data_IF_662266311079
#
_entry.id   IF_662266311079
#
_cell.length_a   1.000
_cell.length_b   1.000
_cell.length_c   1.000
_cell.angle_alpha   90.00
_cell.angle_beta   90.00
_cell.angle_gamma   90.00
#
_symmetry.space_group_name_H-M   'P 1'
#
loop_
_entity.id
_entity.type
_entity.pdbx_description
1 polymer ?
#
# COMPACT_ATOMS: atom_id res chain seq x y z
N UNK A 1 -30.43 -4.86 -2.42
CA UNK A 1 -29.94 -4.05 -1.96
C UNK A 1 -29.16 -5.03 -0.48
N UNK A 2 -29.27 -5.29 -0.13
CA UNK A 2 -28.09 -6.35 1.21
C UNK A 2 -27.37 -6.91 -0.04
N UNK A 3 -27.77 -7.75 -0.73
CA UNK A 3 -26.46 -8.55 -1.77
C UNK A 3 -26.05 -7.61 -2.77
N UNK A 4 -26.14 -6.49 -3.23
CA UNK A 4 -25.37 -5.45 -3.72
C UNK A 4 -24.25 -4.75 -3.26
N UNK A 5 -24.14 -4.62 -1.57
CA UNK A 5 -23.84 -3.96 -1.22
C UNK A 5 -22.38 -5.35 -0.73
N UNK A 6 -22.86 -6.13 -0.39
CA UNK A 6 -21.27 -7.34 -0.40
C UNK A 6 -20.88 -7.53 -1.93
N UNK A 7 -21.52 -7.76 -3.14
CA UNK A 7 -20.77 -7.75 -4.31
C UNK A 7 -19.94 -6.71 -4.61
N UNK A 8 -20.71 -5.21 -4.40
CA UNK A 8 -19.33 -3.72 -4.08
C UNK A 8 -18.78 -4.30 -3.49
N UNK A 9 -18.95 -4.97 -2.23
CA UNK A 9 -17.54 -4.67 -1.11
C UNK A 9 -16.43 -6.02 -1.91
N UNK A 10 -16.73 -7.07 -2.40
CA UNK A 10 -15.83 -8.29 -3.29
C UNK A 10 -15.38 -7.03 -3.88
N UNK A 11 -16.14 -6.55 -4.94
CA UNK A 11 -15.15 -5.75 -6.48
C UNK A 11 -14.17 -5.15 -5.88
N UNK A 12 -14.49 -4.27 -4.85
CA UNK A 12 -13.73 -3.14 -4.37
C UNK A 12 -12.63 -3.97 -3.78
N UNK A 13 -12.72 -4.70 -3.18
CA UNK A 13 -11.65 -5.59 -2.79
C UNK A 13 -10.84 -6.66 -3.64
N UNK A 14 -11.45 -6.76 -4.86
CA UNK A 14 -10.64 -7.56 -5.67
C UNK A 14 -9.83 -6.34 -6.45
N UNK A 15 -10.14 -5.29 -6.47
CA UNK A 15 -9.74 -4.31 -7.22
C UNK A 15 -8.44 -4.13 -6.90
N UNK A 16 -8.56 -3.72 -5.37
CA UNK A 16 -7.63 -3.17 -4.33
C UNK A 16 -6.48 -3.81 -4.43
N UNK A 17 -6.57 -5.28 -4.36
CA UNK A 17 -6.04 -6.89 -4.42
C UNK A 17 -5.25 -6.69 -5.76
N UNK A 18 -5.83 -6.65 -6.85
CA UNK A 18 -4.95 -6.14 -7.83
C UNK A 18 -4.09 -5.50 -8.33
N UNK A 19 -4.49 -4.21 -7.85
CA UNK A 19 -3.48 -2.76 -7.53
C UNK A 19 -2.38 -3.05 -7.24
N UNK A 20 -2.30 -3.39 -6.13
CA UNK A 20 -1.41 -3.68 -5.16
C UNK A 20 -0.17 -4.92 -5.89
N UNK A 21 -1.06 -6.25 -6.62
CA UNK A 21 -0.62 -7.43 -7.05
C UNK A 21 0.23 -6.36 -8.39
N UNK A 22 -0.45 -5.69 -9.17
CA UNK A 22 0.38 -4.95 -10.63
C UNK A 22 1.41 -4.02 -10.39
N UNK A 23 1.29 -3.01 -8.35
CA UNK A 23 2.44 -2.18 -8.06
C UNK A 23 3.59 -3.28 -7.79
N UNK A 24 3.45 -4.49 -7.23
CA UNK A 24 4.51 -5.37 -6.81
C UNK A 24 5.38 -6.05 -7.87
N UNK A 25 4.73 -6.00 -9.21
CA UNK A 25 5.26 -6.62 -10.35
C UNK A 25 6.55 -5.54 -10.68
N UNK A 26 5.66 -4.29 -10.49
CA UNK A 26 6.35 -2.89 -11.57
C UNK A 26 7.73 -2.55 -10.42
N UNK A 27 7.40 -3.14 -8.77
CA UNK A 27 8.61 -2.61 -8.20
C UNK A 27 9.53 -3.37 -8.23
N UNK A 28 9.28 -4.83 -8.34
CA UNK A 28 10.26 -6.04 -8.89
C UNK A 28 10.92 -5.72 -10.11
N UNK A 29 10.39 -4.98 -11.21
CA UNK A 29 11.34 -5.10 -12.74
C UNK A 29 11.87 -4.00 -12.46
N UNK A 30 11.37 -2.83 -11.62
CA UNK A 30 12.49 -1.62 -11.05
C UNK A 30 13.77 -2.08 -10.59
N UNK A 31 13.80 -3.42 -9.36
CA UNK A 31 14.17 -3.73 -8.74
C UNK A 31 15.58 -4.32 -9.30
N UNK A 32 15.00 -5.32 -10.51
CA UNK A 32 15.79 -6.36 -11.57
C UNK A 32 16.41 -5.02 -12.39
N UNK A 33 16.09 -4.17 -13.04
CA UNK A 33 17.11 -3.42 -13.71
C UNK A 33 18.16 -2.81 -12.97
N UNK A 34 17.39 -2.15 -12.40
CA UNK A 34 18.60 -1.26 -10.72
C UNK A 34 19.77 -1.99 -10.47
N UNK A 35 19.23 -3.12 -10.38
CA UNK A 35 20.64 -4.41 -10.18
C UNK A 35 21.64 -4.83 -11.28
N UNK A 36 20.75 -4.94 -12.44
CA UNK A 36 21.61 -5.18 -13.49
C UNK A 36 22.41 -4.14 -14.13
N UNK A 37 22.12 -2.83 -13.84
CA UNK A 37 22.83 -1.63 -14.19
C UNK A 37 23.93 -1.58 -13.32
N UNK A 38 24.03 -1.97 -11.67
CA UNK A 38 24.91 -1.69 -10.76
C UNK A 38 25.99 -3.51 -11.58
N UNK A 39 25.98 -3.86 -11.47
CA UNK A 39 26.45 -4.87 -11.99
C UNK A 39 27.62 -4.57 -13.28
N UNK A 40 27.48 -3.70 -13.97
CA UNK A 40 27.81 -2.91 -15.52
C UNK A 40 28.65 -1.30 -14.44
N UNK A 41 28.78 -1.26 -13.09
CA UNK A 41 29.65 -0.01 -12.81
C UNK A 41 30.71 -0.21 -12.66
N UNK A 42 31.72 0.94 -13.72
CA UNK A 42 33.07 0.70 -13.16
C UNK A 42 33.53 2.18 -13.08
N UNK A 43 32.70 3.25 -12.76
CA UNK A 43 33.28 4.32 -12.94
C UNK A 43 32.07 5.63 -12.20
N UNK A 44 32.41 7.05 -11.66
CA UNK A 44 32.32 7.88 -11.24
C UNK A 44 30.56 7.75 -11.79
N UNK A 45 30.17 7.64 -13.51
CA UNK A 45 29.30 7.75 -13.62
C UNK A 45 28.10 7.73 -13.77
N UNK A 46 28.49 6.07 -13.03
CA UNK A 46 26.92 5.16 -12.46
C UNK A 46 26.82 5.85 -10.75
N UNK A 47 27.44 6.31 -10.80
CA UNK A 47 26.38 6.91 -9.05
C UNK A 47 25.69 7.81 -9.40
N UNK A 48 25.91 8.92 -10.32
CA UNK A 48 25.07 9.74 -10.51
C UNK A 48 23.83 9.42 -11.30
N UNK A 49 24.27 8.34 -12.26
CA UNK A 49 22.83 8.01 -12.62
C UNK A 49 22.29 7.20 -11.79
N UNK A 50 22.59 6.07 -10.82
CA UNK A 50 22.16 5.66 -9.98
C UNK A 50 21.63 6.30 -8.77
N UNK A 51 21.44 7.09 -8.57
CA UNK A 51 21.28 8.14 -7.05
C UNK A 51 19.65 8.13 -7.32
N UNK A 52 19.70 8.83 -8.54
CA UNK A 52 18.02 9.27 -8.79
C UNK A 52 16.91 8.06 -8.81
N UNK A 53 17.12 6.95 -9.18
CA UNK A 53 16.60 5.77 -9.30
C UNK A 53 16.53 5.32 -7.89
N UNK A 54 17.02 5.19 -7.04
CA UNK A 54 16.96 4.49 -5.56
C UNK A 54 15.93 5.85 -5.16
N UNK A 55 16.44 7.10 -4.61
CA UNK A 55 15.52 7.86 -4.32
C UNK A 55 13.64 7.95 -5.24
N UNK A 56 13.79 7.49 -6.34
CA UNK A 56 12.39 7.52 -6.86
C UNK A 56 11.72 6.45 -6.18
N UNK A 57 12.80 4.84 -6.30
CA UNK A 57 12.14 3.80 -5.17
C UNK A 57 11.51 4.51 -3.92
N UNK A 58 12.46 5.24 -3.20
CA UNK A 58 12.47 5.90 -1.66
C UNK A 58 10.93 6.35 -2.10
N UNK A 59 10.66 7.40 -2.44
CA UNK A 59 9.99 8.15 -3.02
C UNK A 59 8.24 7.30 -3.56
N UNK A 60 8.39 6.27 -4.15
CA UNK A 60 7.09 5.73 -4.49
C UNK A 60 6.97 4.97 -3.44
N UNK A 61 7.86 4.20 -2.72
CA UNK A 61 7.40 3.07 -1.08
C UNK A 61 6.38 4.01 -0.51
N UNK A 62 7.32 4.98 -0.11
CA UNK A 62 6.98 6.90 0.83
C UNK A 62 5.33 7.32 0.50
N UNK A 63 5.26 7.48 -0.88
CA UNK A 63 3.98 7.72 -1.79
C UNK A 63 3.06 7.21 -1.58
N UNK A 64 3.33 5.77 -2.23
CA UNK A 64 2.08 4.63 -1.59
C UNK A 64 1.45 4.22 -0.24
N UNK A 65 2.29 4.43 0.89
CA UNK A 65 2.05 3.94 2.06
C UNK A 65 1.12 4.90 2.83
N UNK A 66 1.77 6.49 2.37
CA UNK A 66 0.97 7.61 2.96
C UNK A 66 -0.30 7.50 2.29
N UNK A 67 -0.73 6.87 0.89
CA UNK A 67 -1.71 7.24 -0.09
C UNK A 67 -2.88 6.07 1.06
N UNK A 68 -1.87 4.80 1.11
CA UNK A 68 -2.49 3.52 2.10
C UNK A 68 -2.94 4.01 3.54
N UNK A 69 -1.88 4.78 4.17
CA UNK A 69 -2.86 5.19 5.45
C UNK A 69 -3.76 6.31 5.71
N UNK A 70 -3.50 7.22 4.49
CA UNK A 70 -5.00 8.36 4.52
C UNK A 70 -5.88 7.70 4.16
N UNK A 71 -6.24 6.44 3.20
CA UNK A 71 -7.28 6.00 3.10
C UNK A 71 -8.01 5.27 4.10
N UNK A 72 -7.12 4.84 5.27
CA UNK A 72 -7.51 4.30 6.50
C UNK A 72 -7.87 5.50 7.56
N UNK A 73 -7.37 5.94 7.57
CA UNK A 73 -7.73 7.46 8.35
C UNK A 73 -9.21 8.02 7.93
N UNK A 74 -9.22 8.71 6.60
CA UNK A 74 -10.53 8.59 5.98
C UNK A 74 -11.77 8.05 6.03
N UNK A 75 -11.31 6.90 6.17
CA UNK A 75 -12.21 5.56 6.24
C UNK A 75 -13.05 5.60 7.51
N UNK A 76 -11.61 5.58 8.86
CA UNK A 76 -12.38 5.52 10.21
C UNK A 76 -13.32 6.92 10.08
N UNK A 77 -12.49 8.36 9.90
CA UNK A 77 -13.26 9.66 10.01
C UNK A 77 -14.34 9.22 9.63
N UNK A 78 -14.87 8.87 8.54
CA UNK A 78 -16.27 8.57 7.84
C UNK A 78 -17.17 7.54 8.62
N UNK A 79 -16.52 6.70 9.32
CA UNK A 79 -17.25 5.62 10.24
C UNK A 79 -17.68 6.26 11.23
N UNK A 80 -17.15 7.53 11.95
CA UNK A 80 -17.55 8.02 12.88
C UNK A 80 -18.11 9.21 13.04
N UNK A 81 -17.48 9.95 11.78
CA UNK A 81 -18.89 10.90 11.55
C UNK A 81 -19.86 10.67 11.22
N UNK A 82 -20.40 9.21 10.36
CA UNK A 82 -21.47 8.53 10.37
C UNK A 82 -22.34 7.99 11.07
N UNK A 83 -21.77 7.65 12.21
CA UNK A 83 -22.24 7.71 13.74
C UNK A 83 -22.68 8.72 14.87
N UNK A 84 -22.05 9.33 14.23
CA UNK A 84 -22.30 10.84 15.01
C UNK A 84 -23.16 11.37 14.65
N UNK A 85 -23.67 11.17 13.47
CA UNK A 85 -25.17 11.74 12.77
C UNK A 85 -26.22 11.38 13.61
N UNK A 86 -27.26 12.18 13.74
CA UNK A 86 -28.81 11.85 13.98
C UNK A 86 -29.45 10.29 13.29
N UNK A 87 -29.04 9.46 13.16
CA UNK A 87 -29.03 8.39 12.53
C UNK A 87 -30.44 7.93 12.87
N UNK A 88 -30.73 7.88 14.11
CA UNK A 88 -32.08 7.45 14.48
C UNK A 88 -33.45 8.32 14.22
N UNK A 89 -33.16 9.63 12.87
CA UNK A 89 -33.99 10.39 12.86
C UNK A 89 -34.18 10.09 11.45
N UNK A 90 -33.20 8.98 10.74
CA UNK A 90 -33.59 9.05 9.49
C UNK A 90 -34.55 7.73 9.21
N UNK A 91 -34.87 7.18 8.00
CA UNK A 91 -35.36 5.93 7.76
C UNK A 91 -34.96 5.07 7.41
N UNK A 92 -35.98 3.83 7.91
CA UNK A 92 -35.05 2.42 8.20
C UNK A 92 -34.22 1.94 6.89
N UNK A 93 -34.29 2.36 6.09
CA UNK A 93 -33.58 2.26 4.68
C UNK A 93 -31.94 2.85 4.66
N UNK A 94 -32.32 4.27 4.55
CA UNK A 94 -30.87 4.97 5.23
C UNK A 94 -30.47 4.30 6.49
N UNK A 95 -31.41 3.84 7.66
CA UNK A 95 -29.93 3.54 8.94
C UNK A 95 -29.62 2.29 8.52
N UNK A 96 -30.46 1.15 7.24
CA UNK A 96 -29.27 0.13 7.10
C UNK A 96 -28.16 0.24 6.20
N UNK A 97 -28.28 1.36 5.32
CA UNK A 97 -27.02 1.88 4.37
C UNK A 97 -26.24 2.52 5.52
N UNK A 98 -26.52 3.09 6.50
CA UNK A 98 -25.38 4.00 7.18
C UNK A 98 -24.94 3.15 8.17
N UNK A 99 -25.29 1.69 8.51
CA UNK A 99 -24.85 0.82 9.55
C UNK A 99 -23.64 0.15 8.82
N UNK A 100 -24.44 -0.61 7.42
CA UNK A 100 -23.22 -0.76 6.49
C UNK A 100 -22.55 0.14 6.32
N UNK A 101 -22.47 1.27 5.93
CA UNK A 101 -21.36 2.24 5.99
C UNK A 101 -20.13 2.65 6.95
N UNK A 102 -20.87 2.45 8.19
CA UNK A 102 -20.07 2.50 9.49
C UNK A 102 -19.15 1.18 9.83
N UNK A 103 -19.73 -0.43 9.90
CA UNK A 103 -19.19 -1.56 9.62
C UNK A 103 -18.05 -1.51 8.59
N UNK A 104 -18.29 -0.97 7.17
CA UNK A 104 -17.17 -1.09 6.31
C UNK A 104 -16.31 -0.25 6.60
N UNK A 105 -16.61 0.83 6.83
CA UNK A 105 -14.88 2.01 7.09
C UNK A 105 -14.37 1.99 8.75
N UNK A 106 -14.76 0.97 9.14
CA UNK A 106 -14.58 0.22 10.13
C UNK A 106 -13.57 -0.93 10.08
N UNK A 107 -13.80 -1.89 9.21
CA UNK A 107 -12.44 -2.56 8.63
C UNK A 107 -11.42 -1.98 7.61
N UNK A 108 -10.44 -1.79 8.25
CA UNK A 108 -9.03 -1.17 7.83
C UNK A 108 -8.98 -1.85 6.63
N UNK A 109 -8.63 -0.86 5.36
CA UNK A 109 -8.14 -1.89 4.13
C UNK A 109 -6.59 -1.98 4.42
N UNK A 110 -6.59 -3.42 4.87
CA UNK A 110 -5.14 -4.07 5.03
C UNK A 110 -5.10 -4.63 3.94
N UNK A 111 -4.10 -3.20 3.31
CA UNK A 111 -3.36 -3.74 2.14
C UNK A 111 -2.60 -4.97 2.15
N UNK A 112 -3.33 -6.23 2.52
CA UNK A 112 -2.51 -7.43 2.57
C UNK A 112 -1.58 -7.61 0.92
N UNK A 113 -0.13 -7.44 0.53
CA UNK A 113 0.48 -8.04 0.00
C UNK A 113 0.71 -9.58 0.38
N UNK A 114 -0.51 -10.06 -0.15
CA UNK A 114 -0.55 -11.66 -0.24
C UNK A 114 -0.15 -12.40 0.94
N UNK A 115 0.49 -12.74 0.80
CA UNK A 115 1.23 -13.87 2.14
C UNK A 115 2.09 -13.08 3.07
N UNK A 116 2.58 -11.57 2.53
CA UNK A 116 3.71 -11.16 3.22
C UNK A 116 3.15 -10.44 4.83
N UNK A 117 1.93 -10.12 4.93
CA UNK A 117 1.03 -9.74 5.66
C UNK A 117 -0.06 -7.93 5.19
N UNK A 118 -0.02 -7.05 5.93
CA UNK A 118 -0.44 -5.83 6.05
C UNK A 118 0.61 -4.87 5.80
N UNK A 119 0.37 -4.18 4.73
CA UNK A 119 1.32 -2.96 4.05
C UNK A 119 1.18 -2.31 5.42
N UNK A 120 2.13 -2.24 6.20
CA UNK A 120 2.30 -0.98 7.61
C UNK A 120 3.89 -0.10 7.28
N UNK A 121 4.23 0.63 7.74
CA UNK A 121 5.41 1.30 7.82
C UNK A 121 6.42 0.46 8.53
N UNK A 122 6.00 -0.88 9.09
CA UNK A 122 7.60 -1.67 9.20
C UNK A 122 7.66 -2.33 8.42
N UNK A 123 6.92 -2.84 7.29
CA UNK A 123 7.06 -3.90 6.20
C UNK A 123 8.20 -2.77 5.12
N UNK A 124 7.58 -1.03 5.04
CA UNK A 124 8.76 -0.36 4.30
C UNK A 124 10.02 -0.24 5.04
N UNK A 125 10.21 -0.43 6.41
CA UNK A 125 11.44 -0.87 7.26
C UNK A 125 11.80 -2.24 7.20
N UNK A 126 11.14 -3.03 7.18
CA UNK A 126 11.69 -4.39 6.63
C UNK A 126 12.55 -4.29 5.17
N UNK A 127 11.88 -4.27 3.91
CA UNK A 127 12.28 -3.32 2.81
C UNK A 127 13.46 -2.58 2.85
N UNK A 128 13.41 -1.78 3.39
CA UNK A 128 15.00 -1.22 3.84
C UNK A 128 16.22 -1.67 4.08
N UNK A 129 15.76 -2.43 5.38
CA UNK A 129 16.71 -3.44 6.09
C UNK A 129 17.19 -4.38 5.17
N UNK A 130 16.04 -4.84 4.44
CA UNK A 130 16.61 -6.04 3.53
C UNK A 130 17.81 -5.22 2.28
N UNK A 131 17.39 -4.26 1.86
CA UNK A 131 18.25 -3.64 0.86
C UNK A 131 20.03 -3.40 1.19
N UNK A 132 19.75 -3.17 2.54
CA UNK A 132 20.44 -2.83 3.55
C UNK A 132 22.02 -4.05 3.63
N UNK A 133 20.80 -4.98 4.22
CA UNK A 133 21.74 -6.52 4.12
C UNK A 133 22.58 -6.95 2.68
N UNK A 134 21.44 -6.74 1.56
CA UNK A 134 22.21 -7.40 0.68
C UNK A 134 23.39 -5.95 -0.14
N UNK A 135 23.79 -5.36 0.21
CA UNK A 135 24.65 -3.83 -0.27
C UNK A 135 25.64 -4.85 0.91
N UNK A 136 25.21 -4.79 2.03
CA UNK A 136 26.31 -5.35 2.92
C UNK A 136 26.90 -6.93 3.10
N UNK A 137 26.06 -7.68 2.63
CA UNK A 137 26.72 -9.15 2.39
C UNK A 137 27.69 -8.76 0.89
N UNK A 138 27.45 -8.77 -0.38
CA UNK A 138 28.20 -8.65 -0.96
C UNK A 138 29.60 -7.17 -1.27
N UNK A 139 29.42 -6.49 -0.16
CA UNK A 139 30.62 -5.27 0.03
C UNK A 139 31.71 -6.11 1.81
N UNK A 140 30.83 -7.54 1.92
CA UNK A 140 32.06 -8.13 2.66
C UNK A 140 32.45 -9.61 2.31
N UNK A 141 31.93 -9.61 0.56
CA UNK A 141 32.63 -10.87 -0.24
C UNK A 141 33.65 -10.14 -0.65
N UNK A 142 34.13 -8.69 -0.93
CA UNK A 142 35.37 -8.34 -1.44
C UNK A 142 36.87 -8.13 -0.21
#
# INVERSE_FOLDING_TARGET
MADEGKSFIIDLNKSIKNISLSEFSTTSINCALIAAEITKAQSIQYCVTFTPYVTLLFLQILAYTHVANEIIIQSTAIATAAYDSEWYHFNDEYKKRLLFLIIRAQKPLSMNIGSFGPMTKETALFMIRAVYSYIAFFNNSD
#
